data_IF_070879272353
#
_entry.id   IF_070879272353
#
_cell.length_a   1.000
_cell.length_b   1.000
_cell.length_c   1.000
_cell.angle_alpha   90.00
_cell.angle_beta   90.00
_cell.angle_gamma   90.00
#
_symmetry.space_group_name_H-M   'P 1'
#
loop_
_entity.id
_entity.type
_entity.pdbx_description
1 polymer ?
#
# COMPACT_ATOMS: atom_id res chain seq x y z
N UNK A 1 -10.89 12.10 -14.31
CA UNK A 1 -11.87 11.28 -14.81
C UNK A 1 -12.52 12.10 -13.08
N UNK A 2 -13.51 12.51 -12.97
CA UNK A 2 -14.44 12.51 -11.74
C UNK A 2 -15.58 11.72 -11.74
N UNK A 3 -16.03 11.68 -10.51
CA UNK A 3 -17.69 10.76 -10.49
C UNK A 3 -18.57 12.23 -10.12
N UNK A 4 -19.22 12.68 -11.11
CA UNK A 4 -20.27 13.64 -11.53
C UNK A 4 -21.50 13.20 -11.18
N UNK A 5 -22.03 13.77 -9.44
CA UNK A 5 -22.77 13.68 -8.91
C UNK A 5 -24.10 14.91 -9.44
N UNK A 6 -25.22 14.71 -10.07
CA UNK A 6 -26.14 15.79 -10.38
C UNK A 6 -26.97 15.82 -9.56
N UNK A 7 -27.18 16.98 -9.07
CA UNK A 7 -28.30 17.50 -7.97
C UNK A 7 -29.16 18.04 -8.54
N UNK A 8 -30.23 17.45 -8.25
CA UNK A 8 -32.13 18.54 -8.93
C UNK A 8 -32.45 18.43 -7.95
N UNK A 9 -33.71 19.21 -7.40
CA UNK A 9 -34.45 19.70 -6.95
C UNK A 9 -35.68 20.20 -7.76
N UNK A 10 -36.77 19.81 -8.61
CA UNK A 10 -37.58 19.44 -9.25
C UNK A 10 -37.19 19.99 -10.65
N UNK A 11 -35.90 20.50 -10.90
CA UNK A 11 -34.79 20.89 -11.81
C UNK A 11 -33.46 20.85 -11.61
N UNK A 12 -32.84 20.12 -12.20
CA UNK A 12 -31.20 20.42 -12.69
C UNK A 12 -30.48 21.66 -11.77
N UNK A 13 -30.02 22.03 -10.57
CA UNK A 13 -29.54 22.47 -9.89
C UNK A 13 -28.15 22.68 -9.40
N UNK A 14 -27.46 22.09 -10.25
CA UNK A 14 -26.28 21.58 -9.77
C UNK A 14 -25.52 20.44 -10.55
N UNK A 15 -23.89 20.42 -10.27
CA UNK A 15 -23.13 18.92 -10.51
C UNK A 15 -22.11 18.80 -9.33
N UNK A 16 -21.55 17.72 -8.74
CA UNK A 16 -20.53 17.68 -7.71
C UNK A 16 -19.62 16.55 -8.19
N UNK A 17 -18.08 17.04 -8.78
CA UNK A 17 -17.58 16.02 -9.08
C UNK A 17 -17.12 15.44 -7.47
N UNK A 18 -16.75 14.35 -7.58
CA UNK A 18 -15.70 14.18 -6.61
C UNK A 18 -14.81 13.03 -7.56
N UNK A 19 -13.34 13.25 -6.94
CA UNK A 19 -12.42 12.23 -7.49
C UNK A 19 -11.38 12.05 -6.52
N UNK A 20 -10.91 10.98 -6.35
CA UNK A 20 -9.87 10.03 -5.65
C UNK A 20 -8.35 10.85 -5.98
N UNK A 21 -8.39 11.41 -4.99
CA UNK A 21 -6.51 12.09 -4.91
C UNK A 21 -5.28 10.84 -5.21
N UNK A 22 -4.73 11.22 -6.28
CA UNK A 22 -3.38 10.79 -6.30
C UNK A 22 -2.28 11.23 -4.97
N UNK A 23 -1.82 10.28 -4.65
CA UNK A 23 -0.83 10.74 -3.70
C UNK A 23 0.48 11.47 -4.10
N UNK A 24 0.88 12.88 -3.60
CA UNK A 24 1.89 13.48 -4.28
C UNK A 24 3.29 12.57 -4.19
N UNK A 25 3.34 11.91 -3.29
CA UNK A 25 4.60 10.79 -3.85
C UNK A 25 4.32 9.58 -4.94
N UNK A 26 3.23 9.34 -5.39
CA UNK A 26 3.08 8.29 -6.50
C UNK A 26 3.99 8.76 -7.52
N UNK A 27 3.87 9.86 -8.06
CA UNK A 27 4.69 10.20 -9.80
C UNK A 27 6.06 10.19 -9.40
N UNK A 28 7.08 10.32 -8.27
CA UNK A 28 8.07 10.39 -8.05
C UNK A 28 8.57 8.75 -7.93
N UNK A 29 7.65 7.90 -7.04
CA UNK A 29 8.17 6.68 -7.07
C UNK A 29 7.88 6.02 -8.49
N UNK A 30 7.03 6.27 -9.56
CA UNK A 30 6.86 5.36 -10.34
C UNK A 30 8.08 5.35 -11.08
N UNK A 31 8.73 7.16 -11.81
CA UNK A 31 9.61 7.49 -11.88
C UNK A 31 10.87 6.37 -11.91
N UNK A 32 10.91 6.09 -10.40
CA UNK A 32 12.02 5.77 -9.53
C UNK A 32 12.03 4.19 -10.13
N UNK A 33 10.99 4.19 -9.96
CA UNK A 33 10.58 1.84 -10.26
C UNK A 33 11.13 2.07 -11.86
N UNK A 34 10.78 3.16 -12.50
CA UNK A 34 11.21 2.91 -14.02
C UNK A 34 12.49 3.42 -14.49
N UNK A 35 13.23 4.20 -13.59
CA UNK A 35 14.83 4.15 -13.79
C UNK A 35 16.01 3.01 -13.02
N UNK A 36 14.87 1.68 -12.44
CA UNK A 36 15.64 0.72 -11.66
C UNK A 36 15.10 -0.38 -13.16
N UNK A 37 14.91 0.02 -13.53
CA UNK A 37 14.04 -1.19 -15.42
C UNK A 37 13.06 -2.07 -14.67
N UNK A 38 11.70 -1.41 -13.64
CA UNK A 38 10.80 -1.99 -13.32
C UNK A 38 9.61 -1.45 -13.83
N UNK A 39 8.87 -1.99 -14.87
CA UNK A 39 7.51 -1.92 -15.53
C UNK A 39 6.38 -1.75 -14.66
N UNK A 40 6.31 -0.25 -14.52
CA UNK A 40 4.88 -0.27 -13.57
C UNK A 40 3.57 -0.62 -14.56
N UNK A 41 2.80 -0.98 -14.26
CA UNK A 41 1.36 -1.26 -14.29
C UNK A 41 0.08 -1.31 -13.79
N UNK A 42 -0.67 -0.11 -14.20
CA UNK A 42 -1.98 -0.13 -13.40
C UNK A 42 -3.26 -0.94 -13.56
N UNK A 43 -3.63 -1.84 -12.56
CA UNK A 43 -4.34 -2.55 -12.43
C UNK A 43 -5.61 -1.78 -11.81
N UNK A 44 -6.70 -1.56 -12.46
CA UNK A 44 -7.63 -1.11 -11.38
C UNK A 44 -9.26 -1.23 -11.63
N UNK A 45 -10.19 -1.42 -10.85
CA UNK A 45 -11.98 -1.61 -11.52
C UNK A 45 -12.21 -0.17 -11.83
N UNK A 46 -12.08 0.98 -11.83
CA UNK A 46 -12.36 2.06 -12.77
C UNK A 46 -12.10 1.91 -14.07
N UNK A 47 -13.28 2.33 -14.65
CA UNK A 47 -13.05 2.47 -16.34
C UNK A 47 -12.55 3.06 -16.63
N UNK A 48 -11.99 2.90 -17.71
CA UNK A 48 -10.65 3.25 -18.84
C UNK A 48 -10.50 4.11 -18.55
N UNK A 49 -11.46 5.40 -18.78
CA UNK A 49 -11.00 6.98 -18.91
C UNK A 49 -10.22 7.29 -17.69
N UNK A 50 -11.25 7.22 -16.78
CA UNK A 50 -10.41 7.53 -15.26
C UNK A 50 -9.08 6.96 -15.44
N UNK A 51 -9.20 5.35 -15.36
CA UNK A 51 -7.78 4.82 -15.19
C UNK A 51 -6.49 5.88 -15.84
N UNK A 52 -6.65 6.28 -17.01
CA UNK A 52 -5.86 6.36 -18.61
C UNK A 52 -5.38 7.86 -17.78
N UNK A 53 -6.73 8.59 -17.60
CA UNK A 53 -6.15 9.54 -16.83
C UNK A 53 -4.95 9.71 -15.54
N UNK A 54 -5.25 9.06 -14.33
CA UNK A 54 -4.79 8.74 -13.37
C UNK A 54 -3.37 8.25 -13.98
N UNK A 55 -3.22 7.34 -15.03
CA UNK A 55 -1.99 6.66 -15.18
C UNK A 55 -0.60 7.98 -15.78
N UNK A 56 -1.41 8.66 -16.44
CA UNK A 56 -1.06 9.27 -17.05
C UNK A 56 -0.40 10.40 -16.43
N UNK A 57 -1.08 10.82 -15.64
CA UNK A 57 -0.62 11.94 -14.40
C UNK A 57 0.57 11.51 -13.24
N UNK A 58 0.62 9.82 -13.39
CA UNK A 58 1.90 9.56 -12.55
C UNK A 58 2.85 8.65 -13.75
N UNK A 59 2.51 8.43 -14.82
CA UNK A 59 3.58 8.20 -15.90
C UNK A 59 3.46 6.85 -16.04
N UNK A 60 2.59 5.99 -15.75
CA UNK A 60 1.91 4.50 -16.21
C UNK A 60 1.75 4.55 -17.62
N UNK A 61 1.85 3.66 -18.56
CA UNK A 61 1.98 3.23 -20.16
C UNK A 61 1.27 2.00 -20.04
N UNK A 62 1.20 1.31 -19.08
CA UNK A 62 0.48 0.08 -19.25
C UNK A 62 -1.00 0.23 -18.23
N UNK A 63 -2.26 -0.20 -18.51
CA UNK A 63 -3.66 0.25 -17.90
C UNK A 63 -4.33 -0.57 -17.87
N UNK A 64 -4.63 -1.25 -16.91
CA UNK A 64 -5.79 -2.61 -17.22
C UNK A 64 -6.78 -2.31 -16.54
N UNK A 65 -8.46 -1.58 -17.13
CA UNK A 65 -9.26 -1.11 -16.48
C UNK A 65 -10.63 -1.96 -16.65
N UNK A 66 -11.19 -1.55 -15.74
CA UNK A 66 -12.57 -2.24 -15.48
C UNK A 66 -12.04 -3.76 -15.11
N UNK A 67 -11.20 -3.80 -14.38
CA UNK A 67 -10.72 -5.40 -13.37
C UNK A 67 -11.96 -5.71 -12.40
N UNK A 68 -12.78 -6.73 -12.22
CA UNK A 68 -13.56 -7.28 -11.07
C UNK A 68 -11.83 -7.39 -10.08
N UNK A 69 -12.46 -7.60 -8.75
CA UNK A 69 -11.30 -8.29 -7.43
C UNK A 69 -11.08 -9.55 -8.09
N UNK A 70 -12.01 -10.43 -8.37
CA UNK A 70 -11.50 -12.13 -8.29
C UNK A 70 -10.61 -11.56 -9.64
N UNK A 71 -10.88 -10.90 -10.50
CA UNK A 71 -10.20 -11.54 -11.84
C UNK A 71 -8.95 -10.09 -11.61
N UNK A 72 -8.61 -9.74 -10.82
CA UNK A 72 -7.56 -9.27 -11.12
C UNK A 72 -5.91 -10.27 -10.37
N UNK A 73 -6.29 -11.50 -10.08
CA UNK A 73 -5.71 -12.45 -9.44
C UNK A 73 -5.50 -13.24 -10.95
N UNK A 74 -6.04 -13.37 -11.76
CA UNK A 74 -6.08 -13.78 -13.14
C UNK A 74 -4.88 -13.53 -13.89
N UNK A 75 -5.49 -11.89 -13.82
CA UNK A 75 -4.05 -10.74 -14.93
C UNK A 75 -3.14 -11.31 -14.36
N UNK A 76 -2.78 -10.79 -13.09
CA UNK A 76 -1.29 -11.35 -12.22
C UNK A 76 -0.87 -12.72 -13.00
N UNK A 77 -1.31 -13.80 -13.13
CA UNK A 77 -1.60 -15.17 -13.72
C UNK A 77 -1.10 -15.30 -15.34
N UNK A 78 -1.86 -14.31 -16.04
CA UNK A 78 -1.59 -13.90 -16.85
C UNK A 78 -0.31 -13.25 -17.64
N UNK A 79 0.54 -12.03 -17.23
CA UNK A 79 1.97 -11.99 -17.10
C UNK A 79 2.46 -12.26 -16.25
N UNK A 80 2.78 -13.24 -15.56
CA UNK A 80 3.50 -14.09 -14.91
C UNK A 80 4.08 -15.19 -16.03
N UNK A 81 2.61 -15.95 -16.88
CA UNK A 81 2.71 -16.49 -17.88
C UNK A 81 3.42 -16.37 -19.11
N UNK A 82 3.11 -14.72 -19.31
CA UNK A 82 3.85 -14.19 -20.12
C UNK A 82 5.29 -13.70 -20.32
N UNK A 83 5.96 -14.72 -19.04
CA UNK A 83 7.40 -14.59 -18.20
C UNK A 83 7.85 -13.75 -17.70
N UNK A 84 7.23 -12.75 -17.08
CA UNK A 84 7.71 -11.64 -16.13
C UNK A 84 7.27 -12.11 -15.14
N UNK A 85 8.44 -11.34 -13.54
CA UNK A 85 8.55 -11.39 -12.43
C UNK A 85 7.36 -10.23 -11.60
N UNK A 86 6.14 -10.46 -10.99
CA UNK A 86 5.60 -10.25 -10.89
C UNK A 86 5.30 -9.50 -9.15
N UNK A 87 5.07 -8.15 -9.09
CA UNK A 87 5.18 -7.73 -7.72
C UNK A 87 3.55 -7.13 -7.75
N UNK A 88 2.87 -7.15 -6.97
CA UNK A 88 1.71 -6.70 -6.77
C UNK A 88 1.57 -5.69 -5.37
N UNK A 89 0.74 -4.31 -5.84
CA UNK A 89 0.64 -3.18 -4.50
C UNK A 89 -0.66 -3.29 -4.51
N UNK A 90 -0.70 -3.53 -2.89
CA UNK A 90 -2.45 -3.53 -3.36
C UNK A 90 -2.48 -2.98 -1.18
N UNK A 91 -4.03 -2.88 -0.86
CA UNK A 91 -4.32 -1.80 0.13
C UNK A 91 -4.34 -3.68 0.95
N UNK A 92 -4.21 -4.60 0.99
CA UNK A 92 -4.64 -6.20 1.42
C UNK A 92 -5.97 -6.33 1.72
N UNK A 93 -7.28 -5.64 1.87
CA UNK A 93 -8.15 -5.99 2.15
C UNK A 93 -9.00 -6.80 0.56
N UNK A 94 -9.01 -5.76 -0.47
CA UNK A 94 -9.89 -5.98 -1.60
C UNK A 94 -8.76 -6.48 -2.55
N UNK A 95 -7.50 -6.70 -2.13
CA UNK A 95 -6.16 -7.20 -3.13
C UNK A 95 -5.73 -8.60 -2.53
N UNK A 96 -5.84 -9.13 -1.49
CA UNK A 96 -5.86 -10.34 -0.82
C UNK A 96 -5.70 -11.44 -1.60
N UNK A 97 -6.43 -11.57 -2.64
CA UNK A 97 -5.98 -12.87 -3.80
C UNK A 97 -5.15 -12.56 -4.60
N UNK A 98 -5.07 -11.45 -5.16
CA UNK A 98 -3.97 -10.57 -6.36
C UNK A 98 -2.73 -10.95 -5.57
N UNK A 99 -2.58 -10.13 -4.17
CA UNK A 99 -1.08 -10.20 -3.53
C UNK A 99 -0.83 -11.69 -3.45
N UNK A 100 -1.73 -12.99 -2.86
CA UNK A 100 -0.91 -13.67 -2.82
C UNK A 100 -0.77 -14.87 -4.03
N UNK A 101 -1.43 -14.24 -4.88
CA UNK A 101 -0.90 -14.72 -6.63
C UNK A 101 0.51 -14.05 -7.08
N UNK A 102 1.01 -13.00 -6.67
CA UNK A 102 1.58 -12.36 -7.03
C UNK A 102 3.21 -13.01 -6.93
N UNK A 103 3.82 -12.83 -7.34
CA UNK A 103 5.54 -13.40 -7.21
C UNK A 103 5.88 -12.83 -5.68
N UNK A 104 5.77 -11.64 -5.56
CA UNK A 104 5.81 -10.58 -4.12
C UNK A 104 4.46 -10.19 -3.81
N UNK A 105 3.85 -10.15 -2.68
CA UNK A 105 2.65 -9.55 -2.64
C UNK A 105 3.27 -8.05 -1.37
N UNK A 106 2.72 -7.20 -2.11
CA UNK A 106 3.44 -5.47 -1.31
C UNK A 106 2.18 -4.83 -1.03
N UNK A 107 1.91 -4.90 0.59
CA UNK A 107 0.96 -4.19 1.07
C UNK A 107 0.99 -2.47 1.45
N UNK A 108 -0.28 -1.76 1.32
CA UNK A 108 0.44 -0.34 1.80
C UNK A 108 -0.79 0.30 2.75
N UNK A 109 0.07 0.49 3.90
CA UNK A 109 -0.71 1.76 4.74
C UNK A 109 -2.26 0.60 5.85
N UNK A 110 -1.86 -0.97 5.70
CA UNK A 110 -2.45 -1.76 6.24
C UNK A 110 -2.23 -2.21 7.51
N UNK A 111 -3.10 -1.95 8.03
CA UNK A 111 -2.95 -2.35 9.66
C UNK A 111 -3.76 -3.38 10.29
N UNK A 112 -4.42 -4.17 9.56
CA UNK A 112 -5.36 -4.95 9.40
C UNK A 112 -4.98 -6.46 9.20
N UNK A 113 -5.40 -7.19 10.13
CA UNK A 113 -5.07 -8.51 10.28
C UNK A 113 -4.79 -9.39 8.78
N UNK A 114 -5.73 -9.16 7.46
CA UNK A 114 -5.65 -9.27 6.36
C UNK A 114 -5.06 -9.45 5.55
N UNK A 115 -4.26 -8.41 6.01
CA UNK A 115 -3.10 -7.53 4.86
C UNK A 115 -1.93 -8.49 5.24
N UNK A 116 -1.78 -8.89 7.14
CA UNK A 116 -0.89 -9.22 7.43
C UNK A 116 -0.43 -10.84 6.92
N UNK A 117 -2.01 -11.79 6.52
CA UNK A 117 -1.32 -12.76 6.08
C UNK A 117 -1.78 -12.58 4.54
N UNK A 118 -1.82 -11.50 4.13
CA UNK A 118 -2.01 -12.14 2.93
C UNK A 118 -0.53 -11.31 1.86
N UNK A 119 0.33 -10.43 2.44
CA UNK A 119 1.33 -10.20 1.48
C UNK A 119 2.54 -10.29 2.41
N UNK A 120 3.57 -10.42 1.00
CA UNK A 120 5.42 -10.65 1.86
C UNK A 120 5.65 -9.37 2.18
N UNK A 121 5.55 -8.26 2.27
CA UNK A 121 6.16 -6.95 2.28
C UNK A 121 5.04 -6.04 3.01
N UNK A 122 5.04 -5.65 3.92
CA UNK A 122 3.88 -4.69 4.90
C UNK A 122 4.45 -3.16 4.64
N UNK A 123 3.83 -2.09 4.07
CA UNK A 123 4.59 -0.97 4.30
C UNK A 123 3.54 0.02 5.37
N UNK A 124 4.37 0.45 6.65
CA UNK A 124 3.61 0.83 7.80
C UNK A 124 3.17 2.01 7.28
N UNK A 125 3.65 3.12 6.30
CA UNK A 125 3.41 4.29 6.00
C UNK A 125 2.85 3.80 4.90
N UNK A 126 1.37 4.96 4.73
CA UNK A 126 0.67 4.58 3.62
C UNK A 126 1.13 5.75 2.27
N UNK A 127 2.78 5.58 2.02
CA UNK A 127 3.63 6.00 0.77
C UNK A 127 3.84 5.36 -0.11
N UNK A 128 3.68 5.40 -1.29
CA UNK A 128 4.31 3.98 -2.88
C UNK A 128 5.69 4.62 -2.45
N UNK A 129 6.30 5.16 -1.86
CA UNK A 129 7.72 5.61 -2.23
C UNK A 129 8.67 4.88 -1.15
N UNK A 130 7.34 3.96 -0.55
CA UNK A 130 8.27 2.60 0.59
C UNK A 130 8.39 1.40 -0.30
N UNK A 131 7.62 1.46 -2.01
CA UNK A 131 7.79 0.02 -2.44
C UNK A 131 9.46 0.44 -3.34
N UNK A 132 9.52 1.28 -3.68
CA UNK A 132 10.49 1.99 -4.57
C UNK A 132 11.94 1.57 -3.42
N UNK A 133 11.80 2.13 -2.42
CA UNK A 133 12.90 2.10 -1.24
C UNK A 133 12.71 0.74 -0.86
N UNK A 134 11.61 -0.11 -0.69
CA UNK A 134 12.22 -1.63 -0.72
C UNK A 134 12.73 -2.57 -1.75
N UNK A 135 11.96 -2.37 -2.96
CA UNK A 135 12.94 -2.72 -4.31
C UNK A 135 14.38 -2.32 -4.08
N UNK A 136 14.46 -1.38 -3.62
CA UNK A 136 16.00 -0.65 -3.86
C UNK A 136 17.01 -1.65 -3.05
N UNK A 137 16.96 -1.54 -1.59
CA UNK A 137 17.36 -1.89 -0.73
C UNK A 137 17.30 -3.63 -0.78
N UNK A 138 16.18 -4.50 -1.57
CA UNK A 138 16.59 -5.89 -1.85
C UNK A 138 17.35 -6.19 -3.00
N UNK A 139 17.11 -5.41 -3.92
CA UNK A 139 18.15 -5.30 -5.31
C UNK A 139 19.67 -5.16 -4.89
N UNK A 140 20.01 -3.75 -4.12
CA UNK A 140 21.16 -3.72 -3.41
C UNK A 140 21.73 -5.57 -2.38
N UNK A 141 20.71 -5.48 -1.55
CA UNK A 141 21.04 -6.74 -0.32
C UNK A 141 21.47 -8.20 -1.34
N UNK A 142 20.57 -8.53 -2.77
CA UNK A 142 20.94 -9.37 -3.49
C UNK A 142 22.02 -9.66 -3.89
N UNK A 143 22.53 -8.10 -4.65
CA UNK A 143 23.98 -8.14 -5.04
C UNK A 143 25.02 -8.52 -3.67
N UNK A 144 24.85 -7.75 -3.22
CA UNK A 144 25.97 -8.24 -1.86
C UNK A 144 25.97 -9.57 -1.66
N UNK A 145 24.85 -10.53 -1.21
CA UNK A 145 24.31 -11.47 -0.72
C UNK A 145 25.85 -12.54 -1.97
N UNK A 146 25.36 -11.65 -3.76
CA UNK A 146 25.92 -12.38 -4.50
C UNK A 146 27.78 -12.68 -5.11
N UNK A 147 27.72 -10.87 -4.18
CA UNK A 147 29.25 -10.68 -4.23
C UNK A 147 30.18 -11.70 -3.20
N UNK A 148 29.38 -12.13 -1.96
CA UNK A 148 29.63 -12.51 -0.66
C UNK A 148 29.88 -14.07 -1.03
N UNK A 149 29.17 -14.48 -1.69
CA UNK A 149 29.10 -16.07 -1.92
C UNK A 149 30.20 -16.20 -2.88
N UNK A 150 29.89 -15.08 -4.34
CA UNK A 150 31.19 -15.63 -5.27
C UNK A 150 32.63 -14.81 -4.25
N UNK A 151 33.10 -14.96 -3.48
CA UNK A 151 34.51 -14.53 -2.73
C UNK A 151 34.08 -15.96 -1.78
N UNK A 152 33.37 -16.33 -1.03
CA UNK A 152 33.84 -17.58 -0.40
C UNK A 152 33.75 -18.67 -1.17
N UNK A 153 32.88 -18.93 -2.56
CA UNK A 153 33.64 -20.07 -3.64
C UNK A 153 34.88 -19.80 -4.27
N UNK A 154 34.87 -18.58 -4.39
CA UNK A 154 36.19 -19.17 -4.72
C UNK A 154 37.30 -19.08 -3.98
N UNK A 155 37.31 -18.72 -2.57
CA UNK A 155 38.18 -19.32 -1.34
C UNK A 155 38.34 -20.44 -1.72
N UNK A 156 37.12 -21.19 -1.07
CA UNK A 156 36.79 -22.90 -1.09
C UNK A 156 37.60 -24.01 -2.60
N UNK A 157 36.90 -23.06 -3.31
CA UNK A 157 37.92 -23.33 -5.04
C UNK A 157 39.10 -23.43 -5.29
N UNK A 158 39.46 -22.04 -4.79
CA UNK A 158 41.42 -22.20 -4.75
C UNK A 158 41.94 -23.22 -3.45
N UNK A 159 41.23 -22.99 -2.41
CA UNK A 159 41.94 -23.25 -1.51
C UNK A 159 41.81 -24.95 -1.13
N UNK A 160 40.73 -25.68 -1.44
CA UNK A 160 41.16 -27.29 -1.53
C UNK A 160 41.41 -27.92 -2.20
N UNK A 161 42.00 -27.75 -3.62
CA UNK A 161 42.78 -28.13 -4.32
C UNK A 161 44.52 -27.29 -3.96
N UNK A 162 44.70 -26.41 -3.42
CA UNK A 162 45.87 -26.29 -3.02
C UNK A 162 46.04 -27.31 -1.49
N UNK A 163 45.21 -27.50 -0.93
CA UNK A 163 45.35 -27.99 0.44
C UNK A 163 45.28 -29.55 -0.22
N UNK A 164 44.94 -30.07 -0.88
CA UNK A 164 44.87 -31.40 -1.35
C UNK A 164 46.39 -32.01 -2.40
N UNK A 165 46.88 -30.54 -2.59
CA UNK A 165 48.44 -31.12 -2.73
C UNK A 165 49.24 -31.14 -1.33
N UNK A 166 49.12 -30.78 -0.53
CA UNK A 166 50.19 -30.87 0.73
C UNK A 166 50.75 -29.80 1.61
N UNK A 167 50.75 -28.94 0.61
CA UNK A 167 51.85 -27.75 0.62
C UNK A 167 51.37 -26.84 1.52
N UNK A 168 49.92 -26.54 1.66
CA UNK A 168 48.98 -25.88 2.85
C UNK A 168 49.05 -26.22 4.10
N UNK A 169 49.87 -25.33 4.93
CA UNK A 169 49.98 -25.83 6.75
C UNK A 169 48.75 -25.45 6.85
N UNK A 170 47.96 -25.94 8.08
CA UNK A 170 46.60 -25.81 8.34
C UNK A 170 46.66 -24.57 9.18
N UNK A 171 47.65 -23.95 9.32
CA UNK A 171 47.79 -22.61 10.43
C UNK A 171 47.39 -21.94 9.44
N UNK A 172 47.67 -21.60 8.26
CA UNK A 172 47.43 -20.49 6.93
C UNK A 172 46.19 -20.93 6.31
N UNK A 173 45.94 -21.55 6.39
CA UNK A 173 44.52 -21.75 5.99
C UNK A 173 43.48 -21.37 6.99
N UNK A 174 43.54 -21.63 8.44
CA UNK A 174 42.62 -20.92 9.40
C UNK A 174 43.16 -19.69 9.11
N UNK A 175 44.25 -19.14 9.21
CA UNK A 175 44.49 -17.19 9.27
C UNK A 175 43.63 -16.87 7.98
N UNK A 176 43.58 -17.24 7.04
CA UNK A 176 43.00 -16.78 5.87
C UNK A 176 41.53 -16.95 5.93
N UNK A 177 40.99 -17.91 6.53
CA UNK A 177 39.47 -18.10 6.81
C UNK A 177 39.50 -16.87 7.66
N UNK A 178 40.17 -16.41 8.59
CA UNK A 178 39.55 -15.51 9.47
C UNK A 178 39.52 -14.12 8.96
N UNK A 179 40.73 -14.21 8.09
CA UNK A 179 40.95 -12.69 7.34
C UNK A 179 39.22 -12.44 6.03
N UNK A 180 39.35 -13.41 5.41
CA UNK A 180 38.00 -13.34 4.68
C UNK A 180 37.07 -13.45 5.37
N UNK A 181 36.26 -13.79 6.45
CA UNK A 181 34.93 -13.69 7.05
C UNK A 181 35.43 -11.95 7.67
N UNK A 182 36.47 -11.22 8.29
CA UNK A 182 36.35 -10.34 8.41
C UNK A 182 36.40 -9.29 7.28
N UNK A 183 36.81 -9.34 6.42
CA UNK A 183 36.86 -8.99 5.00
C UNK A 183 35.25 -8.82 4.62
N UNK A 184 34.16 -9.92 4.53
CA UNK A 184 33.20 -9.96 4.38
C UNK A 184 32.15 -9.46 5.22
N UNK A 185 32.55 -9.38 6.37
CA UNK A 185 31.80 -8.05 7.75
C UNK A 185 32.30 -6.83 7.36
N UNK A 186 33.53 -6.64 6.79
CA UNK A 186 33.46 -5.24 6.40
C UNK A 186 33.04 -4.61 5.53
N UNK A 187 32.69 -5.76 4.51
CA UNK A 187 31.86 -4.97 3.29
C UNK A 187 30.47 -4.79 3.75
N UNK A 188 29.93 -5.98 4.37
CA UNK A 188 28.78 -5.79 4.48
C UNK A 188 28.53 -5.00 5.75
N UNK A 189 29.30 -4.37 6.67
CA UNK A 189 28.95 -2.95 7.59
C UNK A 189 29.60 -2.07 7.80
N UNK A 190 30.53 -1.88 6.45
CA UNK A 190 31.21 -0.87 6.05
C UNK A 190 30.25 0.20 5.47
N UNK A 191 29.27 0.10 4.51
CA UNK A 191 28.50 1.25 4.17
C UNK A 191 27.57 1.18 5.53
N UNK A 192 27.38 0.90 6.53
CA UNK A 192 26.56 1.14 7.57
C UNK A 192 27.47 2.46 8.79
N UNK A 193 28.84 2.14 8.20
CA UNK A 193 29.86 2.85 9.60
C UNK A 193 30.12 4.63 8.47
N UNK A 194 30.31 4.53 7.39
CA UNK A 194 30.86 5.39 6.62
C UNK A 194 29.78 6.41 6.36
N UNK A 195 28.48 6.17 5.95
CA UNK A 195 27.25 6.79 5.93
C UNK A 195 27.08 6.73 7.26
N UNK A 196 26.96 8.02 7.72
CA UNK A 196 26.54 8.74 9.08
C UNK A 196 25.10 8.95 9.02
N UNK A 197 24.37 7.72 8.30
CA UNK A 197 22.84 7.86 8.19
C UNK A 197 22.45 6.94 9.36
N UNK A 198 22.37 7.34 10.39
CA UNK A 198 21.69 6.68 11.83
C UNK A 198 20.48 6.62 11.07
N UNK A 199 19.69 5.67 11.80
CA UNK A 199 18.01 5.23 11.56
C UNK A 199 17.55 6.46 12.27
N UNK A 200 17.57 7.73 11.89
CA UNK A 200 16.41 9.05 12.29
C UNK A 200 15.17 8.07 11.96
N UNK A 201 15.11 6.59 13.06
CA UNK A 201 13.57 6.42 13.51
C UNK A 201 12.55 8.14 14.15
N UNK A 202 11.32 8.28 13.71
CA UNK A 202 10.79 9.42 14.45
C UNK A 202 11.08 9.45 15.54
N UNK A 203 11.80 10.41 16.03
CA UNK A 203 11.81 10.66 17.27
C UNK A 203 10.77 11.46 17.95
N UNK A 204 9.73 11.11 18.94
CA UNK A 204 8.60 11.58 19.28
C UNK A 204 7.10 11.11 18.90
N UNK A 205 6.85 10.18 19.38
CA UNK A 205 5.67 9.35 20.06
C UNK A 205 6.19 8.82 20.94
N UNK A 206 6.01 8.75 22.52
CA UNK A 206 5.55 8.07 23.62
C UNK A 206 4.64 6.84 23.63
N UNK A 207 5.02 5.68 23.70
CA UNK A 207 4.71 5.07 23.51
C UNK A 207 2.97 4.69 24.64
N UNK A 208 2.03 4.65 24.11
CA UNK A 208 0.65 4.38 24.79
C UNK A 208 0.64 3.26 25.38
N UNK A 209 0.14 2.73 26.33
CA UNK A 209 -0.56 1.58 26.35
C UNK A 209 -1.37 0.92 25.44
N UNK A 210 -1.57 -0.54 24.95
CA UNK A 210 -2.24 -0.83 23.68
C UNK A 210 -3.38 -1.23 24.55
N UNK A 211 -4.98 -0.45 24.56
CA UNK A 211 -6.03 -0.90 25.17
C UNK A 211 -6.55 -2.52 24.86
N UNK A 212 -6.69 -3.03 26.22
CA UNK A 212 -7.44 -4.22 25.99
C UNK A 212 -8.69 -4.81 25.42
N UNK A 213 -8.75 -5.76 25.01
CA UNK A 213 -10.10 -6.20 24.53
C UNK A 213 -11.17 -6.00 26.28
N UNK A 214 -11.68 -4.73 25.86
CA UNK A 214 -12.94 -5.54 26.77
C UNK A 214 -14.51 -5.35 26.08
N UNK A 215 -14.83 -6.22 26.07
CA UNK A 215 -16.10 -6.50 25.68
C UNK A 215 -17.02 -5.07 26.38
N UNK A 216 -17.63 -4.16 26.05
CA UNK A 216 -18.76 -3.20 26.28
C UNK A 216 -19.97 -3.75 26.25
N UNK A 217 -20.85 -4.09 27.11
CA UNK A 217 -22.23 -4.51 27.50
C UNK A 217 -23.13 -3.26 26.96
N UNK A 218 -24.55 -3.58 25.96
CA UNK A 218 -25.86 -2.64 26.31
C UNK A 218 -26.10 -2.10 27.77
N UNK A 219 -25.48 -1.00 27.23
CA UNK A 219 -26.58 0.31 28.37
C UNK A 219 -27.86 1.25 27.74
N UNK A 220 -28.86 1.16 28.19
CA UNK A 220 -30.21 1.66 27.74
C UNK A 220 -29.56 3.02 28.41
N UNK A 221 -29.86 4.18 27.95
CA UNK A 221 -30.40 5.39 28.81
C UNK A 221 -31.60 5.93 27.84
N UNK A 222 -32.61 5.89 28.10
CA UNK A 222 -34.11 6.75 28.29
C UNK A 222 -33.80 8.08 28.91
N UNK A 223 -34.35 9.24 28.57
CA UNK A 223 -34.44 10.46 29.14
C UNK A 223 -34.45 11.92 28.04
N UNK A 224 -35.74 11.94 26.92
CA UNK A 224 -36.11 13.20 26.93
C UNK A 224 -35.86 14.36 26.63
N UNK A 225 -35.93 15.35 25.13
CA UNK A 225 -35.63 16.37 24.76
C UNK A 225 -36.22 16.61 23.45
N UNK A 226 -37.48 16.39 22.99
CA UNK A 226 -38.05 16.41 21.75
C UNK A 226 -37.70 18.02 20.63
N UNK A 227 -36.88 17.78 19.58
CA UNK A 227 -36.80 19.07 19.04
C UNK A 227 -36.81 18.57 17.52
N UNK A 228 -37.67 19.08 16.70
CA UNK A 228 -37.47 18.55 15.31
C UNK A 228 -36.94 18.67 14.80
N UNK A 229 -35.77 17.68 14.45
CA UNK A 229 -34.93 17.98 13.30
C UNK A 229 -35.40 17.01 11.87
N UNK A 230 -34.95 17.88 10.68
CA UNK A 230 -35.52 17.71 9.57
C UNK A 230 -34.47 16.73 9.32
N UNK A 231 -34.76 15.19 9.04
CA UNK A 231 -33.90 14.53 8.99
C UNK A 231 -34.63 14.09 7.33
N UNK A 232 -33.22 14.21 6.55
CA UNK A 232 -33.51 13.68 5.56
C UNK A 232 -32.65 12.46 4.61
N UNK A 233 -33.40 11.43 4.00
CA UNK A 233 -33.41 10.50 3.53
C UNK A 233 -32.82 10.47 2.37
N UNK A 234 -31.73 10.60 1.64
CA UNK A 234 -31.15 10.54 0.60
C UNK A 234 -30.87 8.96 0.22
N UNK A 235 -31.41 8.79 -0.72
CA UNK A 235 -31.47 7.72 -2.08
C UNK A 235 -30.04 7.63 -2.64
N UNK A 236 -29.03 6.45 -2.64
CA UNK A 236 -28.02 6.47 -3.34
C UNK A 236 -28.35 5.68 -4.10
N UNK A 237 -28.80 5.11 -5.05
CA UNK A 237 -28.55 3.69 -5.90
C UNK A 237 -27.48 3.68 -6.65
N UNK A 238 -26.39 2.56 -6.08
CA UNK A 238 -25.15 2.30 -6.50
C UNK A 238 -24.34 2.35 -5.67
N UNK A 239 -24.80 2.63 -4.14
CA UNK A 239 -23.43 2.64 -2.92
C UNK A 239 -22.92 1.01 -3.02
N UNK A 240 -22.11 0.81 -3.52
CA UNK A 240 -21.48 -0.82 -3.13
C UNK A 240 -20.66 -1.65 -2.19
N UNK A 241 -20.10 -0.16 -1.45
CA UNK A 241 -18.76 -0.47 -0.74
C UNK A 241 -18.99 0.51 0.43
N UNK A 242 -18.20 -0.04 2.03
CA UNK A 242 -18.02 1.16 2.90
C UNK A 242 -17.33 1.92 2.85
N UNK A 243 -16.31 1.73 1.85
CA UNK A 243 -15.42 3.01 1.59
C UNK A 243 -16.26 4.50 0.86
N UNK A 244 -17.36 3.67 -0.39
CA UNK A 244 -18.42 5.29 -0.91
C UNK A 244 -19.29 5.52 0.25
N UNK A 245 -19.90 4.75 1.10
CA UNK A 245 -20.15 5.36 2.08
C UNK A 245 -19.39 6.63 2.77
N UNK A 246 -18.83 5.60 3.68
CA UNK A 246 -17.56 7.17 4.03
C UNK A 246 -17.07 8.34 3.56
N UNK A 247 -16.77 7.89 1.73
CA UNK A 247 -16.89 9.29 1.15
C UNK A 247 -17.84 10.50 1.01
N UNK A 248 -18.93 9.94 1.22
CA UNK A 248 -20.80 10.26 1.07
C UNK A 248 -20.58 10.66 2.12
N UNK A 249 -20.59 10.52 3.40
CA UNK A 249 -20.77 10.92 4.62
C UNK A 249 -19.63 12.03 4.97
N UNK A 250 -18.52 12.06 4.48
CA UNK A 250 -17.35 12.93 4.90
C UNK A 250 -17.93 14.10 3.82
N UNK A 251 -18.52 13.95 2.88
CA UNK A 251 -18.76 15.03 1.81
C UNK A 251 -20.00 15.89 2.13
N UNK A 252 -20.68 15.06 2.91
CA UNK A 252 -22.06 15.75 3.09
C UNK A 252 -21.56 16.03 4.52
N UNK A 253 -20.99 15.84 5.54
CA UNK A 253 -20.86 16.07 6.52
C UNK A 253 -20.04 17.70 6.98
N UNK A 254 -19.57 18.20 5.59
CA UNK A 254 -18.44 19.16 5.28
C UNK A 254 -19.73 20.43 5.01
N UNK A 255 -21.03 20.27 4.64
CA UNK A 255 -21.77 21.18 4.13
C UNK A 255 -22.06 21.91 5.36
N UNK A 256 -22.34 23.33 5.34
CA UNK A 256 -22.65 24.40 6.45
C UNK A 256 -24.05 23.77 7.07
N UNK A 257 -24.85 23.19 5.97
CA UNK A 257 -26.17 22.84 6.21
C UNK A 257 -26.16 21.61 7.26
N UNK A 258 -25.31 20.63 7.11
CA UNK A 258 -25.22 19.70 7.90
C UNK A 258 -24.95 19.36 8.92
N UNK A 259 -25.92 18.80 10.26
CA UNK A 259 -25.14 18.67 11.46
C UNK A 259 -24.53 16.92 11.52
N UNK A 260 -24.82 16.58 10.69
CA UNK A 260 -24.43 14.60 10.62
C UNK A 260 -24.69 13.89 9.84
N UNK A 261 -24.26 13.35 8.64
CA UNK A 261 -24.35 12.24 8.03
C UNK A 261 -24.17 10.97 8.24
N UNK A 262 -25.05 10.48 8.02
CA UNK A 262 -24.96 8.44 8.50
C UNK A 262 -25.27 7.66 7.47
N UNK A 263 -24.50 6.65 6.83
CA UNK A 263 -24.64 5.67 5.77
C UNK A 263 -25.44 4.04 5.97
N UNK A 264 -26.19 3.96 5.56
CA UNK A 264 -26.57 2.76 5.37
C UNK A 264 -26.35 1.69 4.37
N UNK A 265 -25.11 1.79 3.99
CA UNK A 265 -24.52 1.08 2.77
C UNK A 265 -25.40 -0.28 2.33
N UNK A 266 -26.08 -1.18 2.94
CA UNK A 266 -27.15 -2.53 2.79
C UNK A 266 -28.22 -2.06 1.73
N UNK A 267 -28.26 -0.77 2.16
CA UNK A 267 -29.98 -0.15 1.62
C UNK A 267 -29.74 0.97 1.14
N UNK A 268 -28.44 1.23 0.62
CA UNK A 268 -28.34 2.50 -0.66
C UNK A 268 -28.69 3.95 -0.11
N UNK A 269 -28.53 3.80 1.16
CA UNK A 269 -29.46 5.19 1.94
C UNK A 269 -28.48 6.26 3.02
N UNK A 270 -28.76 7.14 2.59
CA UNK A 270 -27.35 8.27 3.62
C UNK A 270 -28.76 8.75 4.32
N UNK A 271 -28.35 9.33 5.52
CA UNK A 271 -29.60 10.00 6.05
C UNK A 271 -28.57 10.78 6.90
N UNK A 272 -29.22 12.07 6.43
CA UNK A 272 -28.50 13.03 7.08
C UNK A 272 -29.20 14.03 7.78
N UNK A 273 -28.53 14.53 8.58
CA UNK A 273 -29.73 15.46 9.88
C UNK A 273 -28.87 17.02 9.29
N UNK A 274 -29.82 18.15 9.48
CA UNK A 274 -29.92 19.51 8.81
C UNK A 274 -29.83 20.21 10.02
N UNK A 275 -28.55 21.18 10.12
CA UNK A 275 -28.58 22.22 10.99
C UNK A 275 -29.54 23.40 10.92
N UNK A 276 -30.71 23.99 11.78
CA UNK A 276 -31.57 24.59 11.86
C UNK A 276 -30.92 25.77 11.16
N UNK A 277 -30.65 26.11 9.62
CA UNK A 277 -31.48 27.45 9.37
C UNK A 277 -31.02 27.12 7.93
N UNK A 278 -31.94 26.80 6.82
CA UNK A 278 -31.95 27.12 4.93
C UNK A 278 -33.20 28.32 5.18
N UNK A 279 -33.15 29.65 5.12
CA UNK A 279 -34.10 30.03 4.87
C UNK A 279 -35.37 29.75 3.27
N UNK A 280 -36.42 30.20 3.26
CA UNK A 280 -36.97 29.95 1.95
C UNK A 280 -36.62 30.36 0.94
#
# INVERSE_FOLDING_TARGET
GQTAVLVAAGELRGAIGIADRIKDDSRRAIARLVNMDVEPVMLTGDNERTARAVAEEVGIQRVLADVLPDRKAEEIGRLQAEGHRVAMVGDGINDAPALARADVGVAIGAGTDIALESADVILIHSRLSGVAAAFEVSRNSYRKTKENLAIAFSFNGIGVPIAATGLLHPIWAMAAMVASVSLVLANSFGGRLVRGEGIAGPEGAAARPEPEHGHAEEEQAEGEGVRPSREVTLDVPGMRCEGCGRAIAAALGSLEAVERAETEVKRGKVRVRLRNAVSE
#
